data_IF_501497417840
#
_entry.id   IF_501497417840
#
_cell.length_a   1.000
_cell.length_b   1.000
_cell.length_c   1.000
_cell.angle_alpha   90.00
_cell.angle_beta   90.00
_cell.angle_gamma   90.00
#
_symmetry.space_group_name_H-M   'P 1'
#
loop_
_entity.id
_entity.type
_entity.pdbx_description
1 polymer ?
#
# COMPACT_ATOMS: atom_id res chain seq x y z
N UNK A 1 -6.85 -24.30 -9.78
CA UNK A 1 -5.79 -24.07 -8.94
C UNK A 1 -5.04 -22.74 -9.35
N UNK A 2 -5.04 -21.49 -8.75
CA UNK A 2 -5.09 -20.16 -9.38
C UNK A 2 -3.71 -20.54 -9.26
N UNK A 3 -2.83 -19.70 -10.41
CA UNK A 3 -1.42 -19.97 -10.37
C UNK A 3 -0.85 -18.41 -9.44
N UNK A 4 -0.02 -18.33 -8.75
CA UNK A 4 0.84 -17.40 -7.77
C UNK A 4 0.97 -16.20 -8.99
N UNK A 5 0.41 -14.81 -8.28
CA UNK A 5 1.51 -13.72 -9.05
C UNK A 5 2.56 -13.50 -8.41
N UNK A 6 3.67 -13.34 -9.17
CA UNK A 6 4.46 -13.12 -8.80
C UNK A 6 4.81 -11.41 -9.33
N UNK A 7 5.07 -10.40 -8.18
CA UNK A 7 5.26 -8.88 -8.67
C UNK A 7 6.60 -8.58 -8.15
N UNK A 8 6.94 -7.00 -8.51
CA UNK A 8 8.12 -6.86 -8.66
C UNK A 8 7.88 -5.79 -7.76
N UNK A 9 8.53 -6.20 -6.28
CA UNK A 9 8.02 -5.00 -4.77
C UNK A 9 8.34 -3.55 -5.28
N UNK A 10 8.33 -2.55 -5.02
CA UNK A 10 8.62 -1.14 -4.85
C UNK A 10 10.04 -0.86 -4.53
N UNK A 11 10.10 -1.70 -2.91
CA UNK A 11 11.53 -1.34 -2.16
C UNK A 11 12.65 -2.42 -3.37
N UNK A 12 12.96 -3.16 -4.40
CA UNK A 12 13.48 -3.48 -4.98
C UNK A 12 14.27 -2.12 -5.74
N UNK A 13 13.74 -1.07 -6.18
CA UNK A 13 14.20 -0.48 -7.21
C UNK A 13 13.66 1.09 -6.46
N UNK A 14 14.49 1.60 -5.75
CA UNK A 14 13.77 2.29 -5.05
C UNK A 14 13.88 3.74 -5.56
N UNK A 15 15.28 3.96 -6.44
CA UNK A 15 15.38 5.40 -7.00
C UNK A 15 14.72 5.18 -8.46
N UNK A 16 13.59 4.35 -8.82
CA UNK A 16 13.20 4.12 -10.03
C UNK A 16 11.70 5.48 -9.77
N UNK A 17 11.18 5.99 -10.92
CA UNK A 17 10.24 6.66 -10.71
C UNK A 17 9.00 6.11 -10.99
N UNK A 18 7.67 6.14 -10.38
CA UNK A 18 6.26 5.31 -10.31
C UNK A 18 6.21 5.04 -11.46
N UNK A 19 6.01 5.78 -12.79
CA UNK A 19 5.73 5.38 -14.20
C UNK A 19 6.87 4.64 -14.51
N UNK A 20 8.09 4.44 -13.63
CA UNK A 20 9.16 3.46 -14.78
C UNK A 20 9.01 2.18 -14.21
N UNK A 21 8.47 1.98 -12.93
CA UNK A 21 8.78 0.59 -12.20
C UNK A 21 7.74 -0.19 -12.96
N UNK A 22 6.38 -0.10 -14.03
CA UNK A 22 5.79 -1.28 -14.78
C UNK A 22 6.56 -1.81 -15.49
N UNK A 23 7.23 -0.84 -16.34
CA UNK A 23 8.66 -1.34 -17.46
C UNK A 23 9.42 -1.72 -17.06
N UNK A 24 10.06 -1.64 -15.97
CA UNK A 24 11.05 -2.18 -15.49
C UNK A 24 10.86 -3.91 -14.91
N UNK A 25 9.56 -3.69 -14.10
CA UNK A 25 9.01 -5.40 -13.95
C UNK A 25 8.78 -6.00 -15.17
N UNK A 26 8.05 -5.22 -16.08
CA UNK A 26 7.85 -6.02 -17.78
C UNK A 26 9.07 -6.50 -17.97
N UNK A 27 10.22 -5.81 -18.30
CA UNK A 27 11.32 -6.16 -18.54
C UNK A 27 12.06 -7.23 -17.86
N UNK A 28 12.12 -7.38 -16.33
CA UNK A 28 12.40 -8.35 -16.15
C UNK A 28 11.28 -9.85 -15.96
N UNK A 29 10.31 -9.43 -16.49
CA UNK A 29 9.34 -10.76 -16.53
C UNK A 29 8.30 -11.15 -15.54
N UNK A 30 7.88 -9.79 -14.78
CA UNK A 30 6.84 -9.73 -14.03
C UNK A 30 5.42 -9.36 -14.86
N UNK A 31 4.63 -9.81 -14.23
CA UNK A 31 3.40 -9.29 -14.64
C UNK A 31 2.57 -8.22 -13.76
N UNK A 32 2.96 -8.18 -12.76
CA UNK A 32 2.56 -7.39 -11.44
C UNK A 32 3.73 -6.63 -11.06
N UNK A 33 3.42 -5.25 -10.38
CA UNK A 33 4.48 -4.29 -9.26
C UNK A 33 3.96 -3.82 -8.30
N UNK A 34 4.45 -3.61 -7.52
CA UNK A 34 3.71 -2.76 -6.18
C UNK A 34 4.76 -0.83 -6.47
N UNK A 35 3.98 -0.18 -5.94
CA UNK A 35 4.28 1.09 -6.19
C UNK A 35 4.47 1.79 -4.98
N UNK A 36 5.56 2.83 -4.79
CA UNK A 36 5.62 4.20 -3.66
C UNK A 36 4.87 5.22 -3.99
N UNK A 37 3.99 5.49 -3.47
CA UNK A 37 3.31 7.05 -3.22
C UNK A 37 4.30 7.46 -2.54
N UNK A 38 5.17 8.25 -3.03
CA UNK A 38 5.63 9.78 -2.15
C UNK A 38 5.69 11.42 -2.61
N UNK A 39 4.76 12.17 -2.07
CA UNK A 39 4.17 13.07 -2.80
C UNK A 39 5.77 14.05 -2.44
N UNK A 40 6.67 13.51 -1.41
CA UNK A 40 7.37 14.68 -1.10
C UNK A 40 8.80 14.61 -2.41
N UNK A 41 8.57 13.02 -2.84
CA UNK A 41 10.10 13.03 -3.66
C UNK A 41 9.80 12.59 -4.69
N UNK A 42 8.74 11.33 -5.42
CA UNK A 42 8.51 10.92 -6.38
C UNK A 42 6.86 11.26 -6.93
N UNK A 43 5.98 11.75 -6.28
CA UNK A 43 4.63 11.71 -7.11
C UNK A 43 4.46 13.69 -7.13
N UNK A 44 4.60 13.70 -8.03
CA UNK A 44 4.22 15.33 -8.86
C UNK A 44 3.00 15.13 -9.23
N UNK A 45 3.10 16.20 -9.99
CA UNK A 45 1.49 16.93 -10.96
C UNK A 45 0.96 16.14 -12.05
N UNK A 46 2.09 15.12 -12.40
CA UNK A 46 1.82 14.46 -13.85
C UNK A 46 2.46 12.74 -13.48
N UNK A 47 2.78 12.76 -12.23
CA UNK A 47 2.97 11.38 -12.24
C UNK A 47 1.68 10.44 -12.22
N UNK A 48 0.59 10.47 -12.02
CA UNK A 48 -0.69 9.60 -12.05
C UNK A 48 -0.96 9.26 -13.42
N UNK A 49 -1.35 10.32 -14.50
CA UNK A 49 -1.09 10.25 -15.73
C UNK A 49 -0.31 9.53 -16.75
N UNK A 50 1.28 9.48 -16.03
CA UNK A 50 2.16 8.89 -16.92
C UNK A 50 2.33 7.19 -16.05
N UNK A 51 2.05 7.16 -15.00
CA UNK A 51 1.95 5.84 -14.19
C UNK A 51 1.08 4.71 -15.27
N UNK A 52 -0.37 5.54 -15.25
CA UNK A 52 -1.03 5.13 -15.64
C UNK A 52 -1.37 4.84 -16.96
N UNK A 53 -0.20 5.72 -18.07
CA UNK A 53 0.43 5.27 -19.38
C UNK A 53 0.72 4.01 -19.17
N UNK A 54 1.97 3.65 -18.16
CA UNK A 54 2.88 2.84 -18.14
C UNK A 54 2.54 1.28 -17.93
N UNK A 55 1.59 1.70 -17.26
CA UNK A 55 0.42 0.35 -16.67
C UNK A 55 -0.04 -0.28 -17.74
N UNK A 56 -1.03 0.67 -18.81
CA UNK A 56 -1.70 0.39 -19.91
C UNK A 56 -0.46 -0.09 -20.98
N UNK A 57 0.67 0.20 -21.46
CA UNK A 57 1.72 -0.23 -22.40
C UNK A 57 2.26 -1.45 -22.29
N UNK A 58 2.33 -1.60 -20.85
CA UNK A 58 2.97 -2.97 -20.35
C UNK A 58 2.08 -3.99 -20.01
N UNK A 59 0.82 -3.56 -19.83
CA UNK A 59 -0.45 -4.88 -19.45
C UNK A 59 -0.32 -4.79 -18.35
N UNK A 60 0.37 -3.84 -16.83
CA UNK A 60 1.12 -4.65 -16.29
C UNK A 60 -0.25 -4.29 -14.60
N UNK A 61 -0.09 -5.36 -13.98
CA UNK A 61 -1.21 -5.32 -12.98
C UNK A 61 -0.34 -4.98 -11.68
N UNK A 62 -1.22 -3.58 -10.87
CA UNK A 62 -0.35 -2.95 -10.11
C UNK A 62 -0.92 -3.62 -8.67
N UNK A 63 -0.31 -4.63 -7.93
CA UNK A 63 -0.48 -5.35 -6.39
C UNK A 63 -1.15 -4.12 -5.49
N UNK A 64 0.06 -3.56 -5.14
CA UNK A 64 0.25 -2.58 -3.89
C UNK A 64 0.36 -1.09 -4.44
N UNK A 65 -0.03 0.08 -3.62
CA UNK A 65 0.52 1.21 -3.39
C UNK A 65 0.93 0.88 -1.89
N UNK A 66 2.24 1.81 -1.42
CA UNK A 66 2.97 1.44 -0.46
C UNK A 66 3.67 3.52 -0.28
N UNK A 67 3.80 3.62 0.88
CA UNK A 67 3.89 3.17 2.39
C UNK A 67 2.51 4.11 3.49
N UNK A 68 1.79 3.83 3.50
CA UNK A 68 0.67 4.43 4.73
C UNK A 68 0.98 4.73 5.95
N UNK A 69 1.85 5.37 6.74
CA UNK A 69 2.73 5.24 8.02
C UNK A 69 1.57 5.30 9.03
N UNK A 70 1.02 4.97 9.85
CA UNK A 70 0.02 5.26 11.35
C UNK A 70 1.18 6.21 11.81
N UNK A 71 0.72 7.16 12.16
CA UNK A 71 1.67 8.10 12.71
C UNK A 71 0.90 9.04 13.91
N UNK A 72 1.79 10.03 14.90
CA UNK A 72 0.98 10.22 16.05
C UNK A 72 -0.31 11.44 15.44
N UNK A 73 -1.15 10.77 14.65
CA UNK A 73 -2.60 11.66 14.43
C UNK A 73 -4.15 10.76 14.39
N UNK A 74 -4.66 11.32 14.64
CA UNK A 74 -6.09 10.68 15.17
C UNK A 74 -7.23 10.27 14.34
N UNK A 75 -6.43 10.85 13.29
CA UNK A 75 -7.29 10.48 11.91
C UNK A 75 -6.12 10.63 10.41
N UNK A 76 -6.87 10.03 9.29
CA UNK A 76 -5.62 9.87 8.44
C UNK A 76 -5.43 11.12 7.83
N UNK A 77 -3.68 11.56 7.53
CA UNK A 77 -3.69 12.43 7.09
C UNK A 77 -3.64 12.72 5.40
N UNK A 78 -3.43 13.83 4.90
CA UNK A 78 -3.75 14.34 3.59
C UNK A 78 -2.81 13.26 2.97
N UNK A 79 -1.39 13.21 3.48
CA UNK A 79 -0.65 12.16 2.43
C UNK A 79 -1.40 10.25 2.28
N UNK A 80 -1.50 10.26 3.34
CA UNK A 80 -2.18 8.95 3.53
C UNK A 80 -3.69 9.12 2.62
N UNK A 81 -4.47 10.28 2.35
CA UNK A 81 -5.23 9.80 1.65
C UNK A 81 -5.03 9.93 0.51
N UNK A 82 -4.61 10.69 -0.04
CA UNK A 82 -3.84 10.47 -1.60
C UNK A 82 -3.17 9.29 -1.71
N UNK A 83 -2.38 8.54 -1.22
CA UNK A 83 -1.64 7.16 -1.34
C UNK A 83 -3.35 6.33 -1.59
N UNK A 84 -4.08 6.35 -0.78
CA UNK A 84 -5.86 5.46 -1.28
C UNK A 84 -6.35 5.56 -2.50
N UNK A 85 -6.06 7.48 -3.22
CA UNK A 85 -6.98 7.72 -4.06
C UNK A 85 -6.31 7.40 -5.60
N UNK A 86 -4.82 7.59 -5.32
CA UNK A 86 -4.05 6.82 -6.03
C UNK A 86 -3.87 5.24 -6.34
N UNK A 87 -4.09 4.61 -5.11
CA UNK A 87 -4.35 3.34 -5.61
C UNK A 87 -5.77 3.26 -6.34
N UNK A 88 -6.54 3.57 -5.83
CA UNK A 88 -8.02 3.67 -6.65
C UNK A 88 -7.97 3.83 -7.95
N UNK A 89 -7.23 4.63 -8.23
CA UNK A 89 -7.46 5.60 -9.81
C UNK A 89 -6.48 4.74 -10.64
N UNK A 90 -5.35 4.05 -9.89
CA UNK A 90 -4.20 3.53 -10.80
C UNK A 90 -4.79 1.25 -10.63
N UNK A 91 -6.41 1.41 -9.73
CA UNK A 91 -6.45 0.05 -9.87
C UNK A 91 -5.79 -0.82 -9.10
N UNK A 92 -5.24 -0.42 -8.07
CA UNK A 92 -4.26 -1.31 -7.01
C UNK A 92 -5.33 -2.18 -6.51
N UNK A 93 -4.82 -3.23 -6.12
CA UNK A 93 -5.51 -4.28 -5.00
C UNK A 93 -5.04 -3.94 -3.78
N UNK A 94 -4.29 -3.41 -3.36
CA UNK A 94 -3.79 -3.42 -2.11
C UNK A 94 -3.10 -2.01 -1.73
N UNK A 95 -3.39 -1.54 -0.54
CA UNK A 95 -2.61 -0.25 0.23
C UNK A 95 -1.78 -1.24 1.75
N UNK A 96 -0.73 -0.83 1.32
CA UNK A 96 0.53 -1.38 2.74
C UNK A 96 0.37 0.06 3.60
N UNK A 97 -0.11 -0.43 5.04
CA UNK A 97 0.09 0.47 5.62
C UNK A 97 1.04 -0.29 6.91
N UNK A 98 1.88 0.25 7.92
CA UNK A 98 2.74 0.13 9.16
C UNK A 98 2.23 1.49 10.27
N UNK A 99 2.64 0.52 11.21
CA UNK A 99 2.01 1.43 12.52
C UNK A 99 3.45 1.98 13.48
N UNK A 100 3.36 2.81 13.03
CA UNK A 100 4.40 3.68 14.36
C UNK A 100 3.82 4.14 15.10
N UNK A 101 2.54 4.40 15.39
CA UNK A 101 1.77 5.13 16.53
C UNK A 101 1.81 4.51 17.83
N UNK A 102 2.15 5.24 18.59
CA UNK A 102 2.28 4.85 19.98
C UNK A 102 1.16 4.52 20.76
N UNK A 103 0.04 5.15 20.51
CA UNK A 103 -1.52 4.97 21.18
C UNK A 103 -2.11 3.69 19.61
N UNK A 104 -2.53 3.03 20.42
CA UNK A 104 -3.04 1.94 19.98
C UNK A 104 -4.44 2.14 19.52
N UNK A 105 -5.87 2.67 20.24
CA UNK A 105 -6.62 2.99 19.68
C UNK A 105 -6.66 4.35 18.88
N UNK A 106 -5.69 5.28 18.71
CA UNK A 106 -5.71 6.34 17.61
C UNK A 106 -5.03 5.22 16.32
N UNK A 107 -4.32 4.44 16.54
CA UNK A 107 -4.16 3.53 15.24
C UNK A 107 -5.22 3.25 14.90
N UNK A 108 -5.80 2.44 15.47
CA UNK A 108 -7.73 1.94 14.62
C UNK A 108 -7.67 2.86 14.12
N UNK A 109 -8.26 3.59 15.05
CA UNK A 109 -9.12 4.76 14.44
C UNK A 109 -8.31 5.73 12.73
N UNK A 110 -7.20 5.49 12.70
CA UNK A 110 -6.40 6.31 11.80
C UNK A 110 -6.67 4.99 10.56
N UNK A 111 -6.56 3.78 10.63
CA UNK A 111 -6.43 2.79 9.77
C UNK A 111 -7.71 2.71 9.49
N UNK A 112 -8.85 2.44 10.21
CA UNK A 112 -10.36 2.83 9.67
C UNK A 112 -10.57 3.99 8.95
N UNK A 113 -10.55 4.91 9.29
CA UNK A 113 -10.33 6.34 8.11
C UNK A 113 -9.83 5.77 6.25
N UNK A 114 -8.88 4.91 6.44
CA UNK A 114 -8.31 4.55 5.41
C UNK A 114 -9.16 3.60 4.66
N UNK A 115 -9.75 2.84 5.46
CA UNK A 115 -10.09 1.64 4.88
C UNK A 115 -12.07 2.19 4.54
N UNK A 116 -12.50 3.23 4.80
CA UNK A 116 -13.60 4.03 4.74
C UNK A 116 -13.58 4.79 3.41
N UNK A 117 -12.09 5.22 3.52
CA UNK A 117 -12.08 6.07 2.25
C UNK A 117 -11.55 5.01 0.88
N UNK A 118 -10.81 3.80 1.30
CA UNK A 118 -11.18 3.23 0.15
C UNK A 118 -12.28 2.29 -0.57
N UNK A 119 -13.51 2.02 0.46
CA UNK A 119 -15.04 2.02 0.11
C UNK A 119 -14.86 0.73 -0.95
N UNK A 120 -13.87 0.03 0.23
CA UNK A 120 -14.15 -1.67 -1.31
C UNK A 120 -13.27 -1.73 -2.43
N UNK A 121 -12.88 -0.90 -3.02
CA UNK A 121 -12.38 -0.60 -4.06
C UNK A 121 -10.87 -1.12 -3.94
N UNK A 122 -10.28 -0.92 -2.90
CA UNK A 122 -9.04 -1.21 -2.17
C UNK A 122 -8.92 -1.69 -1.02
N UNK A 123 -8.17 -3.17 -0.99
CA UNK A 123 -7.95 -3.92 1.01
C UNK A 123 -6.61 -2.41 1.67
N UNK A 124 -6.97 -2.61 2.28
CA UNK A 124 -6.09 -1.93 3.28
C UNK A 124 -4.87 -2.88 4.64
N UNK A 125 -4.29 -3.17 3.88
CA UNK A 125 -3.23 -4.35 4.78
C UNK A 125 -2.51 -3.66 5.74
N UNK A 126 -2.48 -4.22 6.76
CA UNK A 126 -1.72 -4.04 7.78
C UNK A 126 -0.06 -5.09 7.80
N UNK A 127 0.83 -4.53 7.67
CA UNK A 127 1.88 -5.32 7.45
C UNK A 127 2.74 -5.29 8.96
N UNK A 128 3.08 -6.31 9.76
CA UNK A 128 3.20 -6.35 11.00
C UNK A 128 5.03 -6.70 11.00
N UNK A 129 6.03 -6.17 11.98
CA UNK A 129 7.01 -6.15 12.47
C UNK A 129 7.85 -5.66 13.48
N UNK A 130 9.26 -5.91 13.30
CA UNK A 130 10.21 -5.37 14.70
C UNK A 130 10.21 -4.09 14.83
N UNK A 131 10.19 -3.46 13.46
CA UNK A 131 10.65 -2.22 13.35
C UNK A 131 9.49 -1.15 13.71
N UNK A 132 8.02 -2.15 13.66
CA UNK A 132 6.55 -1.33 13.70
C UNK A 132 6.15 -1.40 15.50
N UNK A 133 4.82 -0.61 15.88
CA UNK A 133 4.35 -0.88 17.02
C UNK A 133 3.66 -2.35 17.37
N UNK A 134 3.26 -2.87 15.85
CA UNK A 134 2.73 -4.38 15.58
C UNK A 134 3.63 -4.88 15.54
N UNK A 135 4.06 -6.11 16.07
CA UNK A 135 5.22 -7.00 16.56
C UNK A 135 4.66 -8.76 15.81
N UNK A 136 3.67 -8.82 15.55
CA UNK A 136 3.36 -10.25 15.71
C UNK A 136 2.53 -10.35 14.97
N UNK A 137 2.14 -11.41 13.88
CA UNK A 137 0.58 -12.04 12.84
C UNK A 137 -0.45 -12.04 14.54
N UNK A 138 -0.01 -12.61 15.50
CA UNK A 138 -0.95 -12.40 16.72
C UNK A 138 -1.38 -10.77 16.65
N UNK A 139 -0.40 -9.81 17.09
CA UNK A 139 -0.99 -8.76 17.32
C UNK A 139 -1.55 -7.70 16.33
N UNK A 140 -1.15 -8.42 15.02
CA UNK A 140 -2.22 -7.89 13.50
C UNK A 140 -3.38 -8.11 13.60
N UNK A 141 -3.55 -9.84 14.23
CA UNK A 141 -5.05 -9.99 13.95
C UNK A 141 -5.95 -9.61 15.06
N UNK A 142 -5.39 -9.58 16.09
CA UNK A 142 -6.10 -8.53 16.86
C UNK A 142 -6.57 -6.75 16.58
N UNK A 143 -6.11 -6.55 16.09
CA UNK A 143 -5.23 -4.97 15.70
C UNK A 143 -6.37 -5.13 14.24
N UNK A 144 -6.38 -6.14 13.37
CA UNK A 144 -7.72 -6.08 12.39
C UNK A 144 -9.12 -6.57 12.87
N UNK A 145 -9.46 -7.15 13.84
CA UNK A 145 -10.30 -7.64 14.49
C UNK A 145 -10.73 -5.99 15.21
N UNK A 146 -10.33 -5.35 15.80
CA UNK A 146 -10.14 -4.33 16.55
C UNK A 146 -10.93 -3.42 15.50
N UNK A 147 -10.30 -3.06 14.41
CA UNK A 147 -10.29 -2.30 13.20
C UNK A 147 -12.17 -2.49 13.24
N UNK A 148 -12.80 -3.85 12.52
CA UNK A 148 -13.71 -4.53 12.16
C UNK A 148 -14.55 -3.62 11.29
N UNK A 149 -13.54 -4.04 10.20
CA UNK A 149 -14.00 -3.29 8.42
C UNK A 149 -13.35 -3.93 7.68
N UNK A 150 -14.42 -4.59 6.59
CA UNK A 150 -14.50 -5.60 5.57
C UNK A 150 -12.62 -4.85 4.55
N UNK A 151 -12.78 -4.14 4.63
CA UNK A 151 -11.53 -3.93 3.59
C UNK A 151 -9.79 -3.82 4.54
N UNK A 152 -10.32 -4.31 5.46
CA UNK A 152 -9.48 -4.43 6.42
C UNK A 152 -8.76 -5.88 6.13
N UNK A 153 -7.19 -5.85 6.20
CA UNK A 153 -6.50 -7.06 6.08
C UNK A 153 -4.81 -6.91 6.66
N UNK A 154 -4.76 -8.44 6.50
CA UNK A 154 -3.11 -8.49 7.05
C UNK A 154 -1.73 -8.68 5.56
N UNK A 155 -0.91 -8.24 5.86
CA UNK A 155 0.55 -8.30 4.64
C UNK A 155 1.46 -8.98 5.53
N UNK A 156 1.47 -9.86 4.74
CA UNK A 156 2.86 -10.98 5.63
C UNK A 156 3.83 -10.95 4.74
N UNK A 157 4.70 -10.51 5.45
CA UNK A 157 6.34 -10.49 4.67
C UNK A 157 7.05 -11.23 5.74
N UNK A 158 8.14 -12.65 5.12
CA UNK A 158 8.22 -13.59 5.42
C UNK A 158 9.49 -13.44 5.98
N UNK A 159 9.81 -12.13 6.33
CA UNK A 159 11.30 -11.46 6.78
C UNK A 159 11.09 -11.25 8.05
N UNK A 160 9.61 -11.41 8.54
CA UNK A 160 9.26 -10.46 9.80
C UNK A 160 8.80 -11.86 10.88
#
# INVERSE_FOLDING_TARGET
MTTPLWALAAGCVPDAAPWDIPRIAAAAGFRSSGMWVDPKTTWGRDALAKTQQALTETNMALVDVEVAWLEKNNRATDVQKLIVDVGMALGARNLLVVSRHEDYNASIDQFRDLCERAGGGLRVCLEFGEFTQIKSLQAANAFIDAVDHPSAGILIDLMH
#
